data_IF_554483061384
#
_entry.id   IF_554483061384
#
_cell.length_a   1.000
_cell.length_b   1.000
_cell.length_c   1.000
_cell.angle_alpha   90.00
_cell.angle_beta   90.00
_cell.angle_gamma   90.00
#
_symmetry.space_group_name_H-M   'P 1'
#
loop_
_entity.id
_entity.type
_entity.pdbx_description
1 polymer ?
#
# COMPACT_ATOMS: atom_id res chain seq x y z
N UNK A 1 22.85 -15.82 -31.77
CA UNK A 1 22.65 -14.83 -30.52
C UNK A 1 21.23 -14.93 -30.95
N UNK A 2 20.71 -15.40 -30.53
CA UNK A 2 19.34 -15.58 -29.90
C UNK A 2 19.11 -15.49 -28.17
N UNK A 3 18.54 -14.77 -27.65
CA UNK A 3 17.70 -15.48 -26.46
C UNK A 3 18.50 -14.73 -24.91
N UNK A 4 18.72 -13.53 -25.10
CA UNK A 4 18.52 -12.65 -24.02
C UNK A 4 16.83 -11.82 -23.83
N UNK A 5 16.89 -11.76 -25.18
CA UNK A 5 15.38 -10.59 -25.50
C UNK A 5 14.21 -11.63 -25.30
N UNK A 6 14.46 -12.99 -26.05
CA UNK A 6 13.63 -13.80 -25.79
C UNK A 6 13.46 -15.17 -24.86
N UNK A 7 14.37 -14.73 -24.03
CA UNK A 7 14.60 -15.22 -22.08
C UNK A 7 13.96 -13.87 -21.15
N UNK A 8 14.07 -13.16 -21.75
CA UNK A 8 13.27 -11.98 -20.75
C UNK A 8 11.75 -11.64 -21.47
N UNK A 9 11.25 -12.05 -22.38
CA UNK A 9 10.44 -12.51 -22.88
C UNK A 9 9.00 -13.15 -22.38
N UNK A 10 10.19 -14.49 -22.27
CA UNK A 10 9.65 -15.68 -22.11
C UNK A 10 9.48 -15.83 -20.08
N UNK A 11 10.73 -15.00 -20.10
CA UNK A 11 10.21 -14.83 -18.27
C UNK A 11 9.28 -14.11 -17.75
N UNK A 12 9.38 -13.00 -18.82
CA UNK A 12 7.72 -11.91 -18.65
C UNK A 12 6.73 -12.11 -18.61
N UNK A 13 6.30 -13.51 -19.81
CA UNK A 13 5.08 -14.45 -19.99
C UNK A 13 4.99 -15.19 -18.74
N UNK A 14 6.00 -15.93 -18.36
CA UNK A 14 5.86 -16.76 -17.87
C UNK A 14 5.24 -16.49 -16.14
N UNK A 15 5.53 -14.78 -16.01
CA UNK A 15 5.54 -14.28 -14.85
C UNK A 15 4.23 -14.04 -15.36
N UNK A 16 4.08 -13.45 -16.02
CA UNK A 16 2.45 -13.20 -16.16
C UNK A 16 1.37 -14.38 -16.08
N UNK A 17 1.62 -15.61 -17.03
CA UNK A 17 0.88 -16.55 -16.67
C UNK A 17 0.64 -17.42 -15.32
N UNK A 18 2.13 -17.20 -14.79
CA UNK A 18 1.66 -17.84 -12.72
C UNK A 18 1.46 -16.70 -12.38
N UNK A 19 0.97 -15.09 -12.68
CA UNK A 19 0.10 -14.57 -11.73
C UNK A 19 -1.39 -14.57 -12.54
N UNK A 20 -2.06 -15.00 -13.73
CA UNK A 20 -3.10 -15.08 -14.25
C UNK A 20 -3.82 -17.04 -13.11
N UNK A 21 -2.80 -17.57 -12.91
CA UNK A 21 -2.97 -18.80 -12.66
C UNK A 21 -3.01 -18.55 -11.21
N UNK A 22 -2.27 -17.93 -10.34
CA UNK A 22 -2.83 -17.59 -9.22
C UNK A 22 -3.96 -16.55 -8.81
N UNK A 23 -4.34 -15.63 -9.84
CA UNK A 23 -5.73 -15.03 -9.53
C UNK A 23 -6.96 -16.10 -9.71
N UNK A 24 -6.88 -17.16 -10.41
CA UNK A 24 -7.92 -17.84 -10.55
C UNK A 24 -8.38 -19.11 -9.85
N UNK A 25 -7.12 -19.00 -8.54
CA UNK A 25 -7.13 -19.58 -6.94
C UNK A 25 -8.12 -18.68 -6.13
N UNK A 26 -9.34 -18.65 -5.82
CA UNK A 26 -9.25 -17.79 -4.76
C UNK A 26 -8.49 -18.48 -3.69
N UNK A 27 -7.42 -17.28 -3.16
CA UNK A 27 -6.94 -18.02 -2.31
C UNK A 27 -7.82 -16.98 -1.45
N UNK A 28 -8.04 -18.62 -0.34
CA UNK A 28 -8.64 -17.82 0.99
C UNK A 28 -7.63 -17.08 1.91
N UNK A 29 -8.08 -16.16 2.31
CA UNK A 29 -7.16 -15.27 3.47
C UNK A 29 -6.71 -16.26 4.39
N UNK A 30 -5.65 -17.37 4.48
CA UNK A 30 -5.27 -18.15 5.52
C UNK A 30 -4.82 -17.00 6.51
N UNK A 31 -5.37 -17.01 7.59
CA UNK A 31 -4.42 -15.85 8.26
C UNK A 31 -3.23 -16.64 9.41
N UNK A 32 -3.17 -17.87 9.03
CA UNK A 32 -1.99 -18.27 9.31
C UNK A 32 -0.57 -18.34 8.68
N UNK A 33 -1.25 -17.33 7.73
CA UNK A 33 0.61 -17.21 6.55
C UNK A 33 0.47 -15.95 6.95
N UNK A 34 -0.15 -14.65 7.25
CA UNK A 34 -0.48 -13.28 7.59
C UNK A 34 0.67 -13.01 8.67
N UNK A 35 1.83 -12.37 8.42
CA UNK A 35 2.54 -11.55 9.20
C UNK A 35 2.19 -10.41 9.62
N UNK A 36 2.05 -10.02 11.24
CA UNK A 36 2.09 -8.52 11.25
C UNK A 36 2.91 -7.82 11.11
N UNK A 37 3.29 -7.01 9.84
CA UNK A 37 4.05 -6.19 9.85
C UNK A 37 4.66 -4.90 10.78
N UNK A 38 3.64 -4.99 11.93
CA UNK A 38 4.05 -4.25 13.09
C UNK A 38 5.67 -5.25 13.98
N UNK A 39 5.63 -6.31 14.15
CA UNK A 39 6.99 -7.06 14.53
C UNK A 39 8.11 -7.03 13.31
N UNK A 40 8.06 -6.73 12.00
CA UNK A 40 9.40 -5.89 11.63
C UNK A 40 10.21 -5.39 12.08
N UNK A 41 11.60 -5.20 11.97
CA UNK A 41 12.74 -4.38 11.96
C UNK A 41 11.91 -2.48 11.95
N UNK A 42 12.73 -1.50 12.56
CA UNK A 42 12.07 -0.81 12.38
C UNK A 42 12.18 -0.16 10.59
N UNK A 43 13.67 -0.34 10.40
CA UNK A 43 14.70 -0.32 9.36
C UNK A 43 13.95 -0.70 8.26
N UNK A 44 13.00 -1.88 8.43
CA UNK A 44 12.63 -2.23 7.26
C UNK A 44 11.16 -1.99 7.11
N UNK A 45 10.64 -1.96 8.05
CA UNK A 45 9.39 -1.46 7.86
C UNK A 45 9.34 0.10 7.49
N UNK A 46 9.82 1.23 7.89
CA UNK A 46 10.46 2.20 6.87
C UNK A 46 10.88 1.99 5.60
N UNK A 47 11.96 1.22 4.82
CA UNK A 47 11.57 0.72 3.95
C UNK A 47 10.35 0.62 3.18
N UNK A 48 9.10 -0.71 3.91
CA UNK A 48 8.00 -1.03 3.13
C UNK A 48 7.08 0.08 3.12
N UNK A 49 7.10 0.97 4.09
CA UNK A 49 5.83 1.61 4.19
C UNK A 49 6.30 3.08 4.25
N UNK A 50 7.44 3.76 3.99
CA UNK A 50 8.22 4.90 4.34
C UNK A 50 7.64 5.95 5.51
N UNK A 51 7.11 5.55 6.67
CA UNK A 51 6.68 5.86 7.66
C UNK A 51 7.30 4.97 8.62
N UNK A 52 7.30 5.68 10.20
CA UNK A 52 7.24 4.86 11.14
C UNK A 52 6.13 4.06 11.74
N UNK A 53 6.24 3.16 12.18
CA UNK A 53 4.95 2.41 13.18
C UNK A 53 3.88 3.65 14.06
N UNK A 54 4.82 4.42 14.58
CA UNK A 54 4.29 4.99 15.35
C UNK A 54 3.29 6.20 14.60
N UNK A 55 3.65 6.68 13.27
CA UNK A 55 3.07 7.39 12.39
C UNK A 55 2.22 7.02 11.27
N UNK A 56 2.41 5.30 11.30
CA UNK A 56 1.29 4.48 10.93
C UNK A 56 0.13 4.57 11.44
N UNK A 57 -0.08 4.04 12.81
CA UNK A 57 -1.14 4.27 13.83
C UNK A 57 -1.69 5.75 14.16
N UNK A 58 -0.85 6.55 13.59
CA UNK A 58 -1.18 8.41 14.06
C UNK A 58 -2.39 7.91 12.49
N UNK A 59 -1.66 7.82 11.57
CA UNK A 59 -2.39 7.89 9.96
C UNK A 59 -4.08 7.03 10.43
N UNK A 60 -3.86 5.63 10.65
CA UNK A 60 -5.32 5.10 10.93
C UNK A 60 -5.98 5.91 11.88
N UNK A 61 -5.57 6.24 12.87
CA UNK A 61 -6.91 6.87 13.57
C UNK A 61 -7.39 8.40 12.76
N UNK A 62 -6.49 9.20 12.13
CA UNK A 62 -6.69 10.33 11.40
C UNK A 62 -7.42 9.90 10.18
N UNK A 63 -7.46 8.81 9.69
CA UNK A 63 -8.22 8.54 8.22
C UNK A 63 -9.57 7.64 8.96
N UNK A 64 -9.66 6.92 9.64
CA UNK A 64 -10.94 6.35 10.28
C UNK A 64 -11.91 6.88 10.68
N UNK A 65 -12.59 8.40 10.67
CA UNK A 65 -13.45 9.11 10.47
C UNK A 65 -14.21 9.06 8.98
N UNK A 66 -13.11 8.92 7.85
CA UNK A 66 -13.54 9.15 6.51
C UNK A 66 -13.57 7.80 5.85
N UNK A 67 -13.36 6.66 6.40
CA UNK A 67 -13.59 5.10 6.10
C UNK A 67 -14.41 4.36 6.86
N UNK A 68 -15.02 4.10 5.88
CA UNK A 68 -16.07 3.13 6.49
C UNK A 68 -15.94 1.66 6.89
N UNK A 69 -16.20 1.33 8.23
CA UNK A 69 -15.81 0.30 8.46
C UNK A 69 -17.29 -0.83 8.57
N UNK A 70 -17.02 -2.04 6.95
CA UNK A 70 -17.66 -2.69 6.48
C UNK A 70 -17.89 -3.69 7.97
N UNK A 71 -19.35 -4.15 7.85
CA UNK A 71 -19.77 -5.44 9.27
C UNK A 71 -19.15 -7.01 8.48
N UNK A 72 -18.80 -7.30 7.27
CA UNK A 72 -19.13 -8.23 7.00
C UNK A 72 -17.47 -8.90 7.51
N UNK A 73 -17.04 -10.47 7.87
CA UNK A 73 -16.30 -10.71 8.69
C UNK A 73 -14.80 -10.94 7.79
N UNK A 74 -15.48 -11.30 6.38
CA UNK A 74 -14.36 -10.85 5.31
C UNK A 74 -13.78 -9.84 5.14
N UNK A 75 -14.26 -8.61 5.41
CA UNK A 75 -14.06 -7.36 5.04
C UNK A 75 -12.38 -7.09 5.57
N UNK A 76 -11.88 -6.27 4.79
CA UNK A 76 -10.76 -5.82 5.11
C UNK A 76 -10.69 -4.50 6.12
N UNK A 77 -10.09 -4.76 7.72
CA UNK A 77 -9.90 -3.56 8.66
C UNK A 77 -9.03 -2.70 7.79
N UNK A 78 -9.29 -1.79 8.19
CA UNK A 78 -8.73 -0.01 8.22
C UNK A 78 -7.22 -0.15 8.47
N UNK A 79 -6.68 -0.63 9.31
CA UNK A 79 -4.72 -1.13 9.59
C UNK A 79 -4.72 -1.57 8.21
N UNK A 80 -4.90 -2.60 7.79
CA UNK A 80 -4.52 -3.39 6.38
C UNK A 80 -4.86 -2.68 5.45
N UNK A 81 -5.83 -1.85 5.16
CA UNK A 81 -6.45 -0.85 4.27
C UNK A 81 -5.32 0.04 3.89
N UNK A 82 -4.77 1.31 5.02
CA UNK A 82 -3.62 1.52 5.08
C UNK A 82 -1.99 1.41 5.17
N UNK A 83 -2.09 -0.19 5.54
CA UNK A 83 -0.55 -0.49 5.13
C UNK A 83 -0.76 -1.54 3.58
N UNK A 84 -1.10 -1.43 2.92
CA UNK A 84 -1.89 -1.94 1.61
C UNK A 84 -1.42 -0.48 0.50
N UNK A 85 -2.20 0.19 0.92
CA UNK A 85 -1.49 1.69 0.52
C UNK A 85 -0.17 2.37 0.70
N UNK A 86 0.10 2.37 1.61
CA UNK A 86 1.97 2.87 2.07
C UNK A 86 2.37 2.05 1.08
N UNK A 87 2.67 0.59 1.17
CA UNK A 87 3.47 -0.44 0.87
C UNK A 87 3.48 -0.14 -1.04
N UNK A 88 2.45 0.20 -1.48
CA UNK A 88 1.68 0.37 -3.04
C UNK A 88 2.78 1.87 -3.25
N UNK A 89 2.12 3.16 -2.28
CA UNK A 89 2.92 3.97 -2.41
C UNK A 89 4.64 4.27 -2.57
N UNK A 90 5.16 3.41 -1.42
CA UNK A 90 6.60 3.17 -1.34
C UNK A 90 6.91 2.23 -2.14
N UNK A 91 6.72 1.55 -2.84
CA UNK A 91 7.41 0.34 -3.73
C UNK A 91 6.72 0.53 -5.41
N UNK A 92 5.79 1.44 -5.55
CA UNK A 92 4.26 1.39 -7.11
C UNK A 92 4.43 -0.04 -7.41
N UNK A 93 4.53 -1.05 -6.28
CA UNK A 93 3.98 -2.54 -7.06
C UNK A 93 3.07 -2.97 -6.57
N UNK A 94 1.89 -3.05 -7.08
CA UNK A 94 0.75 -3.83 -7.13
C UNK A 94 0.35 -5.07 -6.32
N UNK A 95 1.90 -5.82 -6.95
CA UNK A 95 2.42 -7.28 -6.32
C UNK A 95 3.27 -7.01 -5.35
N UNK A 96 2.90 -7.49 -4.34
CA UNK A 96 4.22 -7.46 -3.05
C UNK A 96 5.35 -8.23 -3.67
N UNK A 97 6.90 -8.24 -3.46
CA UNK A 97 7.98 -8.97 -3.95
C UNK A 97 7.26 -10.55 -3.58
N UNK A 98 7.78 -11.28 -3.90
CA UNK A 98 7.37 -12.49 -3.93
C UNK A 98 7.74 -13.44 -2.87
N UNK A 99 9.00 -12.46 -2.25
CA UNK A 99 9.28 -12.41 -0.60
C UNK A 99 8.24 -12.01 0.61
N UNK A 100 7.57 -11.01 0.35
CA UNK A 100 6.60 -10.28 1.09
C UNK A 100 5.53 -10.06 1.23
N UNK A 101 5.04 -10.97 0.39
CA UNK A 101 3.94 -11.11 -0.77
C UNK A 101 2.95 -11.31 1.42
N UNK A 102 2.99 -12.17 1.65
CA UNK A 102 2.37 -12.79 3.29
C UNK A 102 1.50 -11.90 3.85
N UNK A 103 1.66 -10.57 3.44
CA UNK A 103 1.26 -9.41 4.41
C UNK A 103 -0.53 -9.27 4.49
N UNK A 104 -1.18 -9.66 3.21
CA UNK A 104 -2.42 -9.38 3.14
C UNK A 104 -3.02 -10.26 2.29
N UNK A 105 -2.24 -11.64 1.06
CA UNK A 105 -3.16 -12.24 0.77
C UNK A 105 -4.52 -11.51 -0.16
N UNK A 106 -4.16 -10.23 -0.40
CA UNK A 106 -5.10 -9.86 -1.42
C UNK A 106 -5.00 -9.69 -2.84
N UNK A 107 -6.26 -9.43 -3.52
CA UNK A 107 -5.55 -9.72 -5.16
C UNK A 107 -6.06 -8.55 -4.98
N UNK A 108 -5.24 -8.08 -6.41
CA UNK A 108 -4.88 -6.76 -7.20
C UNK A 108 -6.34 -6.15 -7.06
N UNK A 109 -7.75 -6.23 -7.76
CA UNK A 109 -8.70 -5.51 -7.02
C UNK A 109 -8.98 -5.25 -5.64
N UNK A 110 -8.47 -5.36 -4.82
CA UNK A 110 -8.76 -5.10 -3.51
C UNK A 110 -8.20 -4.22 -3.10
N UNK A 111 -6.15 -4.39 -3.56
CA UNK A 111 -5.51 -3.65 -2.98
C UNK A 111 -5.80 -2.26 -4.22
N UNK A 112 -5.94 -2.03 -5.35
CA UNK A 112 -6.46 -0.87 -5.96
C UNK A 112 -7.96 0.05 -5.32
N UNK A 113 -8.96 -0.98 -4.60
CA UNK A 113 -9.72 -0.65 -3.53
C UNK A 113 -9.26 0.18 -2.65
N UNK A 114 -8.31 -0.61 -1.77
CA UNK A 114 -7.68 -0.02 -0.58
C UNK A 114 -6.86 1.29 -0.77
N UNK A 115 -6.70 1.54 -1.93
CA UNK A 115 -5.51 2.54 -2.50
C UNK A 115 -6.26 3.93 -3.18
N UNK A 116 -7.72 3.53 -3.64
CA UNK A 116 -9.07 4.45 -3.86
C UNK A 116 -9.18 4.92 -2.46
N UNK A 117 -9.91 4.05 -1.32
CA UNK A 117 -10.26 4.33 -0.62
C UNK A 117 -9.63 5.26 0.59
N UNK A 118 -8.17 4.96 0.71
CA UNK A 118 -7.20 5.78 1.75
C UNK A 118 -6.42 6.89 0.97
N UNK A 119 -6.48 6.88 -0.15
CA UNK A 119 -6.35 7.76 -1.21
C UNK A 119 -7.43 9.22 -0.52
N UNK A 120 -8.66 8.81 -0.67
CA UNK A 120 -9.64 9.91 -1.29
C UNK A 120 -9.61 10.19 0.65
N UNK A 121 -9.19 9.79 1.48
CA UNK A 121 -9.09 9.79 3.25
C UNK A 121 -8.29 10.86 3.28
N UNK A 122 -7.18 10.20 3.50
CA UNK A 122 -5.92 11.18 3.23
C UNK A 122 -6.14 13.03 2.70
N UNK A 123 -6.58 12.76 1.32
CA UNK A 123 -7.41 13.65 0.28
C UNK A 123 -8.40 14.75 0.88
N UNK A 124 -9.11 14.47 2.11
CA UNK A 124 -9.99 15.03 3.01
C UNK A 124 -9.70 16.50 3.07
N UNK A 125 -10.34 17.35 2.46
CA UNK A 125 -9.99 18.82 3.51
C UNK A 125 -9.66 18.94 4.71
N UNK A 126 -10.18 18.66 5.24
CA UNK A 126 -9.75 18.66 7.03
C UNK A 126 -8.61 17.72 6.88
N UNK A 127 -8.27 17.16 6.49
CA UNK A 127 -6.62 16.34 6.92
C UNK A 127 -5.93 16.86 5.52
N UNK A 128 -5.81 17.50 4.46
CA UNK A 128 -5.40 17.77 3.49
C UNK A 128 -4.15 19.42 3.93
N UNK A 129 -5.33 20.04 4.66
CA UNK A 129 -4.87 21.42 4.95
C UNK A 129 -3.84 21.61 5.80
N UNK A 130 -3.91 20.76 7.02
CA UNK A 130 -3.07 20.77 8.36
C UNK A 130 -1.63 20.45 7.73
N UNK A 131 -1.92 19.20 6.55
CA UNK A 131 -0.27 18.72 6.12
C UNK A 131 0.28 19.41 4.90
N UNK A 132 -0.91 20.13 3.57
CA UNK A 132 -0.45 21.01 2.50
C UNK A 132 -0.62 21.97 2.41
N UNK A 133 0.11 22.87 2.68
CA UNK A 133 -0.07 24.30 2.61
C UNK A 133 0.77 24.68 1.63
N UNK A 134 0.41 25.83 0.87
CA UNK A 134 1.15 26.68 -0.36
C UNK A 134 0.87 27.98 0.47
N UNK A 135 2.58 27.96 -0.21
CA UNK A 135 3.02 30.01 0.44
C UNK A 135 1.62 30.68 -0.14
N UNK A 136 1.44 31.79 0.37
CA UNK A 136 0.61 33.08 0.40
C UNK A 136 1.10 34.43 -0.04
N UNK A 137 2.73 34.36 0.50
CA UNK A 137 3.18 35.50 0.25
C UNK A 137 4.87 35.25 0.29
N UNK A 138 5.26 36.37 -0.39
CA UNK A 138 6.81 36.12 -0.30
C UNK A 138 7.60 35.43 1.09
N UNK A 139 7.18 36.05 2.01
CA UNK A 139 8.08 35.78 3.33
C UNK A 139 7.89 34.36 2.88
N UNK A 140 6.75 33.82 2.97
CA UNK A 140 6.36 31.96 3.22
C UNK A 140 7.15 31.66 2.27
N UNK A 141 7.08 32.08 0.67
CA UNK A 141 7.59 31.33 -0.73
C UNK A 141 9.17 31.41 0.04
N UNK A 142 10.28 32.50 0.64
CA UNK A 142 11.50 32.69 0.80
C UNK A 142 11.71 31.49 2.15
N UNK A 143 10.42 30.55 2.79
CA UNK A 143 10.81 30.11 4.07
C UNK A 143 11.11 28.31 3.10
N UNK A 144 10.40 28.33 1.82
CA UNK A 144 10.49 26.53 1.71
C UNK A 144 11.14 26.52 0.59
N UNK A 145 12.04 27.69 0.33
CA UNK A 145 13.02 27.45 -1.03
C UNK A 145 14.40 27.70 -0.81
N UNK A 146 14.47 27.95 0.74
CA UNK A 146 15.84 27.57 1.46
C UNK A 146 16.20 26.09 2.48
#
# INVERSE_FOLDING_TARGET
MANNDEMAMLYAVENIEQHERIIHVRQSRNPEFITDPFTYTDRLFIKNYRLTKELVTNLVELVRPYIVSKSRSSAIDLKTKVLVTLNFLATGSYQLPIGNSRFTAVSQPTVSHCISEVVAAINHPEIFHDWVKFPKNMNELSKVRN
#
